data_IF_975884492245
#
_entry.id   IF_975884492245
#
_cell.length_a   1.000
_cell.length_b   1.000
_cell.length_c   1.000
_cell.angle_alpha   90.00
_cell.angle_beta   90.00
_cell.angle_gamma   90.00
#
_symmetry.space_group_name_H-M   'P 1'
#
loop_
_entity.id
_entity.type
_entity.pdbx_description
1 polymer ?
#
# COMPACT_ATOMS: atom_id res chain seq x y z
N UNK A 1 10.32 -18.25 0.34
CA UNK A 1 10.89 -17.33 0.28
C UNK A 1 12.98 -17.70 0.54
N UNK A 2 13.12 -16.27 -0.13
CA UNK A 2 14.57 -16.03 -0.47
C UNK A 2 15.15 -15.13 0.05
N UNK A 3 16.26 -15.02 1.05
CA UNK A 3 16.80 -13.85 1.58
C UNK A 3 18.38 -13.51 0.91
N UNK A 4 18.66 -12.35 0.33
CA UNK A 4 19.70 -11.46 -0.10
C UNK A 4 20.33 -10.44 0.42
N UNK A 5 21.72 -10.04 0.29
CA UNK A 5 22.02 -8.80 0.36
C UNK A 5 21.73 -8.27 -0.80
N UNK A 6 21.83 -6.45 -0.53
CA UNK A 6 21.47 -5.45 -1.13
C UNK A 6 22.41 -5.18 -2.59
N UNK A 7 23.82 -6.07 -1.83
CA UNK A 7 24.80 -6.46 -3.18
C UNK A 7 24.64 -6.92 -3.91
N UNK A 8 24.21 -8.12 -3.71
CA UNK A 8 23.80 -9.49 -4.64
C UNK A 8 22.72 -8.92 -5.28
N UNK A 9 21.69 -8.31 -4.90
CA UNK A 9 20.46 -7.62 -5.85
C UNK A 9 21.03 -6.79 -6.52
N UNK A 10 21.88 -5.90 -6.41
CA UNK A 10 22.45 -4.79 -7.69
C UNK A 10 23.36 -5.83 -8.70
N UNK A 11 23.73 -6.21 -7.86
CA UNK A 11 24.07 -7.34 -9.17
C UNK A 11 23.59 -8.43 -10.19
N UNK A 12 22.33 -8.94 -9.79
CA UNK A 12 21.89 -10.29 -10.39
C UNK A 12 19.93 -9.56 -10.40
N UNK A 13 20.00 -8.39 -10.16
CA UNK A 13 19.02 -8.36 -10.48
C UNK A 13 17.70 -8.81 -11.71
N UNK A 14 18.39 -8.61 -12.29
CA UNK A 14 17.51 -9.06 -13.91
C UNK A 14 17.91 -10.77 -13.62
N UNK A 15 18.30 -11.49 -13.65
CA UNK A 15 18.06 -12.82 -12.93
C UNK A 15 17.42 -13.41 -12.10
N UNK A 16 17.33 -12.26 -11.03
CA UNK A 16 16.25 -13.01 -10.04
C UNK A 16 14.69 -12.43 -10.47
N UNK A 17 14.73 -11.02 -11.28
CA UNK A 17 13.48 -11.03 -11.94
C UNK A 17 12.54 -12.11 -12.42
N UNK A 18 13.43 -12.46 -13.55
CA UNK A 18 13.07 -14.68 -14.09
C UNK A 18 13.21 -15.09 -13.12
N UNK A 19 13.53 -15.38 -11.70
CA UNK A 19 12.98 -16.41 -11.32
C UNK A 19 12.02 -16.05 -9.98
N UNK A 20 11.62 -14.81 -9.77
CA UNK A 20 10.84 -14.17 -9.27
C UNK A 20 9.50 -14.68 -8.64
N UNK A 21 9.10 -15.70 -9.87
CA UNK A 21 7.86 -16.04 -9.49
C UNK A 21 7.61 -17.24 -8.74
N UNK A 22 8.46 -17.63 -8.27
CA UNK A 22 9.06 -18.95 -7.43
C UNK A 22 8.91 -18.82 -6.27
N UNK A 23 8.77 -17.24 -5.73
CA UNK A 23 8.23 -16.68 -4.47
C UNK A 23 9.55 -15.32 -3.45
N UNK A 24 8.42 -14.53 -3.07
CA UNK A 24 9.48 -13.07 -2.33
C UNK A 24 11.02 -13.71 -2.26
N UNK A 25 11.73 -12.36 -2.28
CA UNK A 25 13.16 -12.15 -1.82
C UNK A 25 12.97 -10.93 -1.02
N UNK A 26 13.57 -11.60 -0.08
CA UNK A 26 14.16 -10.38 0.99
C UNK A 26 15.25 -9.78 1.01
N UNK A 27 15.64 -8.63 0.65
CA UNK A 27 16.46 -7.89 0.35
C UNK A 27 17.29 -7.39 1.87
N UNK A 28 18.82 -7.63 2.34
CA UNK A 28 19.03 -7.50 3.72
C UNK A 28 20.22 -5.45 3.32
N UNK A 29 20.36 -5.29 4.14
CA UNK A 29 21.52 -4.55 4.68
C UNK A 29 22.47 -4.91 5.69
N UNK A 30 23.57 -4.86 5.80
CA UNK A 30 24.28 -5.09 6.83
C UNK A 30 23.36 -6.14 8.11
N UNK A 31 22.91 -7.54 7.25
CA UNK A 31 22.34 -8.80 8.29
C UNK A 31 20.72 -7.66 7.91
N UNK A 32 20.41 -7.02 8.18
CA UNK A 32 18.73 -6.60 8.26
C UNK A 32 18.11 -6.18 7.18
N UNK A 33 16.81 -6.36 7.34
CA UNK A 33 15.81 -6.57 6.21
C UNK A 33 15.41 -4.93 5.99
N UNK A 34 15.49 -4.57 4.53
CA UNK A 34 15.67 -3.14 4.00
C UNK A 34 14.27 -2.92 2.99
N UNK A 35 13.99 -4.11 2.24
CA UNK A 35 13.33 -4.15 1.12
C UNK A 35 12.63 -5.40 0.91
N UNK A 36 12.05 -5.88 -0.43
CA UNK A 36 11.78 -7.20 -0.52
C UNK A 36 11.41 -6.87 -2.08
N UNK A 37 11.27 -7.70 -2.95
CA UNK A 37 11.12 -8.07 -4.31
C UNK A 37 9.98 -9.15 -4.38
N UNK A 38 9.24 -8.83 -4.66
CA UNK A 38 7.61 -9.50 -5.37
C UNK A 38 7.26 -9.73 -6.38
N UNK A 39 6.89 -10.46 -7.41
CA UNK A 39 6.38 -10.45 -8.90
C UNK A 39 5.18 -9.79 -8.75
N UNK A 40 4.76 -9.31 -9.40
CA UNK A 40 3.71 -8.60 -9.85
C UNK A 40 3.41 -9.50 -11.90
N UNK A 41 2.16 -10.46 -11.30
CA UNK A 41 1.81 -10.97 -12.83
C UNK A 41 0.73 -10.13 -13.38
N UNK A 42 -0.15 -10.80 -14.23
CA UNK A 42 -1.27 -10.24 -15.06
C UNK A 42 -2.55 -10.04 -14.47
N UNK A 43 -2.97 -11.29 -13.58
CA UNK A 43 -4.00 -11.56 -12.80
C UNK A 43 -3.73 -10.85 -11.21
N UNK A 44 -2.35 -10.14 -10.74
CA UNK A 44 -2.38 -10.08 -9.64
C UNK A 44 -3.18 -8.82 -9.09
N UNK A 45 -3.80 -8.53 -8.33
CA UNK A 45 -4.46 -7.16 -7.97
C UNK A 45 -3.72 -6.39 -7.47
N UNK A 46 -2.78 -5.06 -8.69
CA UNK A 46 -2.05 -4.21 -8.38
C UNK A 46 -2.81 -2.93 -7.36
N UNK A 47 -3.48 -2.62 -7.25
CA UNK A 47 -4.42 -1.80 -6.64
C UNK A 47 -4.83 -2.22 -4.45
N UNK A 48 -4.78 -3.16 -4.67
CA UNK A 48 -5.02 -4.12 -3.52
C UNK A 48 -3.34 -3.87 -2.84
N UNK A 49 -1.99 -4.83 -3.79
CA UNK A 49 -0.92 -4.80 -3.48
C UNK A 49 -0.46 -2.65 -2.88
N UNK A 50 -0.99 -2.34 -3.75
CA UNK A 50 -0.34 -0.66 -3.46
C UNK A 50 -0.86 -0.35 -1.87
N UNK A 51 -2.01 -0.22 -1.90
CA UNK A 51 -3.16 0.03 -0.87
C UNK A 51 -2.71 -0.75 0.83
N UNK A 52 -1.91 -1.78 0.50
CA UNK A 52 -1.64 -3.51 1.44
C UNK A 52 -0.62 -2.24 2.26
N UNK A 53 0.57 -1.52 1.17
CA UNK A 53 1.86 -1.27 1.31
C UNK A 53 1.82 -0.06 1.34
N UNK A 54 1.05 0.98 1.32
CA UNK A 54 1.23 2.04 1.95
C UNK A 54 1.16 2.70 3.43
N UNK A 55 1.89 3.13 3.75
CA UNK A 55 0.88 3.59 5.24
C UNK A 55 0.10 4.00 5.76
N UNK A 56 -0.26 5.19 4.84
CA UNK A 56 -1.64 5.73 5.08
C UNK A 56 -2.67 5.30 5.17
N UNK A 57 -2.53 4.16 3.54
CA UNK A 57 -3.67 3.90 3.19
C UNK A 57 -4.47 2.59 4.30
N UNK A 58 -3.48 2.00 4.83
CA UNK A 58 -3.56 0.82 6.18
C UNK A 58 -3.83 1.35 6.79
N UNK A 59 -3.51 2.67 7.75
CA UNK A 59 -3.77 3.30 8.90
C UNK A 59 -5.73 4.14 8.39
N UNK A 60 -5.75 4.40 7.21
CA UNK A 60 -6.95 4.78 7.07
C UNK A 60 -7.65 3.27 7.31
N UNK A 61 -8.04 2.60 6.60
CA UNK A 61 -8.59 1.25 6.43
C UNK A 61 -8.95 0.56 7.99
N UNK A 62 -7.98 0.29 8.68
CA UNK A 62 -8.18 0.18 9.80
C UNK A 62 -9.03 1.55 11.05
N UNK A 63 -8.95 2.35 10.69
CA UNK A 63 -9.57 3.50 11.53
C UNK A 63 -11.12 3.23 11.17
N UNK A 64 -11.23 3.16 10.12
CA UNK A 64 -12.37 2.93 9.39
C UNK A 64 -13.30 1.53 10.23
N UNK A 65 -12.33 0.38 9.57
CA UNK A 65 -12.82 -1.12 10.71
C UNK A 65 -13.00 -0.53 11.88
N UNK A 66 -12.15 -0.01 12.51
CA UNK A 66 -12.32 0.18 14.12
C UNK A 66 -13.34 1.12 14.67
N UNK A 67 -14.39 1.54 13.92
CA UNK A 67 -15.65 2.33 13.83
C UNK A 67 -16.55 1.68 13.81
N UNK A 68 -16.91 -0.01 13.52
CA UNK A 68 -17.72 -0.63 13.63
C UNK A 68 -18.47 -0.73 12.11
N UNK A 69 -18.44 0.17 11.14
CA UNK A 69 -19.20 0.44 9.89
C UNK A 69 -20.22 0.71 9.67
N UNK A 70 -20.30 1.58 8.40
CA UNK A 70 -21.98 2.07 7.81
C UNK A 70 -21.99 3.57 8.70
N UNK A 71 -22.32 4.41 8.02
CA UNK A 71 -23.66 5.57 7.71
C UNK A 71 -24.73 5.53 6.90
N UNK A 72 -26.01 5.73 7.68
CA UNK A 72 -27.26 5.87 7.02
C UNK A 72 -27.18 6.98 5.94
N UNK A 73 -27.97 6.65 4.36
CA UNK A 73 -27.81 7.37 3.79
C UNK A 73 -28.04 8.82 4.08
N UNK A 74 -29.37 8.81 4.76
CA UNK A 74 -29.52 10.18 5.19
C UNK A 74 -28.19 11.09 6.17
N UNK A 75 -27.42 10.46 6.69
CA UNK A 75 -26.59 10.82 7.81
C UNK A 75 -25.42 11.33 6.64
N UNK A 76 -24.87 10.63 5.66
CA UNK A 76 -23.86 10.87 4.80
C UNK A 76 -24.35 12.30 3.50
N UNK A 77 -25.71 12.07 3.08
CA UNK A 77 -25.92 13.20 2.67
C UNK A 77 -25.90 14.38 3.31
N UNK A 78 -26.59 14.57 4.39
CA UNK A 78 -27.12 15.74 5.77
C UNK A 78 -25.08 15.94 5.45
N UNK A 79 -24.09 15.23 6.13
CA UNK A 79 -22.97 15.82 6.12
C UNK A 79 -21.90 16.61 5.08
N UNK A 80 -22.48 15.57 3.58
CA UNK A 80 -21.71 16.00 2.47
C UNK A 80 -22.36 17.84 1.89
N UNK A 81 -23.73 17.60 2.18
CA UNK A 81 -24.86 18.57 1.95
C UNK A 81 -24.23 20.24 2.65
N UNK A 82 -23.75 19.69 4.03
CA UNK A 82 -23.20 20.91 5.30
C UNK A 82 -21.72 21.01 4.29
N UNK A 83 -21.21 20.34 4.00
CA UNK A 83 -19.87 20.68 3.53
C UNK A 83 -19.42 21.52 2.38
N UNK A 84 -20.57 21.44 1.33
CA UNK A 84 -20.69 22.21 -0.08
C UNK A 84 -21.10 23.74 1.00
N UNK A 85 -22.21 23.64 1.93
CA UNK A 85 -22.88 24.95 2.11
C UNK A 85 -21.60 26.05 3.01
N UNK A 86 -20.04 25.30 3.19
CA UNK A 86 -19.62 25.70 4.06
C UNK A 86 -18.45 26.92 3.05
N UNK A 87 -18.99 27.97 3.14
CA UNK A 87 -17.82 28.56 1.63
C UNK A 87 -16.74 28.47 1.85
N UNK A 88 -15.47 28.63 1.22
CA UNK A 88 -14.28 28.46 0.68
C UNK A 88 -13.75 29.53 1.45
N UNK A 89 -12.85 29.42 2.65
CA UNK A 89 -12.76 31.02 3.43
C UNK A 89 -11.02 30.99 2.01
N UNK A 90 -11.93 31.89 1.41
CA UNK A 90 -10.38 32.70 0.47
C UNK A 90 -9.43 33.28 1.75
N UNK A 91 -8.22 32.50 1.54
CA UNK A 91 -7.02 32.96 2.01
C UNK A 91 -6.87 34.37 1.42
N UNK A 92 -7.15 35.31 1.87
CA UNK A 92 -5.99 36.63 1.13
C UNK A 92 -4.55 36.85 1.65
#
# INVERSE_FOLDING_TARGET
MKIESVRVVRERLSEMIKTLPQGPVIITKNGRPCAALVALGENDDLEAFLIAHHPRLGALIDRGAAQGGGQSLDAVERAVSRRERKPKRRAA
#
